data_IF_710168106070
#
_entry.id   IF_710168106070
#
_cell.length_a   1.000
_cell.length_b   1.000
_cell.length_c   1.000
_cell.angle_alpha   90.00
_cell.angle_beta   90.00
_cell.angle_gamma   90.00
#
_symmetry.space_group_name_H-M   'P 1'
#
loop_
_entity.id
_entity.type
_entity.pdbx_description
1 polymer ?
#
# COMPACT_ATOMS: atom_id res chain seq x y z
N UNK A 1 17.80 -7.47 9.31
CA UNK A 1 17.55 -7.32 8.00
C UNK A 1 18.34 -7.55 7.30
N UNK A 2 19.74 -7.52 7.41
CA UNK A 2 21.17 -7.62 6.06
C UNK A 2 21.12 -9.26 5.99
N UNK A 3 21.07 -10.00 7.03
CA UNK A 3 21.80 -10.93 7.11
C UNK A 3 20.69 -12.24 6.42
N UNK A 4 19.31 -11.90 6.71
CA UNK A 4 18.14 -12.57 5.81
C UNK A 4 18.55 -11.80 4.13
N UNK A 5 18.58 -11.07 3.71
CA UNK A 5 19.20 -10.28 2.51
C UNK A 5 19.97 -11.38 2.00
N UNK A 6 21.58 -11.22 2.64
CA UNK A 6 22.43 -11.83 2.12
C UNK A 6 22.49 -13.26 2.02
N UNK A 7 21.32 -14.01 2.85
CA UNK A 7 20.97 -15.27 2.46
C UNK A 7 19.92 -15.49 1.09
N UNK A 8 19.51 -14.47 1.32
CA UNK A 8 18.46 -14.75 -0.14
C UNK A 8 19.10 -14.24 -1.58
N UNK A 9 20.06 -13.54 -1.11
CA UNK A 9 21.35 -13.42 -2.20
C UNK A 9 22.06 -14.41 -2.67
N UNK A 10 22.95 -14.96 -1.22
CA UNK A 10 23.02 -16.27 -1.81
C UNK A 10 21.97 -17.76 -2.27
N UNK A 11 21.13 -17.14 -2.11
CA UNK A 11 20.07 -18.69 -2.72
C UNK A 11 19.48 -18.01 -4.07
N UNK A 12 19.61 -16.54 -4.61
CA UNK A 12 19.38 -16.16 -5.82
C UNK A 12 20.21 -15.41 -6.80
N UNK A 13 21.16 -15.47 -6.48
CA UNK A 13 22.60 -14.62 -7.25
C UNK A 13 22.63 -13.55 -6.99
N UNK A 14 21.27 -12.60 -7.15
CA UNK A 14 21.27 -11.21 -6.90
C UNK A 14 20.56 -10.66 -6.11
N UNK A 15 20.88 -9.44 -4.98
CA UNK A 15 20.51 -8.53 -4.41
C UNK A 15 18.93 -8.04 -4.51
N UNK A 16 18.70 -7.95 -6.18
CA UNK A 16 17.56 -7.03 -6.40
C UNK A 16 16.25 -8.37 -6.29
N UNK A 17 16.90 -9.54 -6.33
CA UNK A 17 16.24 -10.86 -6.48
C UNK A 17 15.98 -11.17 -5.06
N UNK A 18 16.71 -10.75 -4.49
CA UNK A 18 16.89 -10.57 -2.97
C UNK A 18 15.63 -10.18 -2.19
N UNK A 19 15.52 -8.71 -2.80
CA UNK A 19 14.96 -7.77 -2.29
C UNK A 19 13.13 -7.89 -2.90
N UNK A 20 12.97 -8.44 -3.89
CA UNK A 20 11.71 -9.14 -4.38
C UNK A 20 11.51 -10.21 -4.00
N UNK A 21 11.59 -11.36 -3.54
CA UNK A 21 11.54 -12.68 -2.81
C UNK A 21 11.29 -12.13 -1.14
N UNK A 22 12.24 -11.16 -0.84
CA UNK A 22 12.16 -10.50 0.81
C UNK A 22 10.75 -9.86 0.83
N UNK A 23 10.23 -9.07 -0.17
CA UNK A 23 9.24 -8.24 -0.24
C UNK A 23 7.99 -9.61 -0.49
N UNK A 24 7.63 -10.81 -1.16
CA UNK A 24 7.05 -11.90 -1.00
C UNK A 24 7.12 -12.61 0.45
N UNK A 25 8.34 -12.82 1.16
CA UNK A 25 8.12 -13.60 2.25
C UNK A 25 7.38 -12.36 3.45
N UNK A 26 7.60 -11.33 3.43
CA UNK A 26 7.26 -9.99 4.36
C UNK A 26 5.83 -10.17 4.04
N UNK A 27 5.36 -10.45 2.47
CA UNK A 27 4.00 -9.80 2.70
C UNK A 27 2.86 -11.02 2.81
N UNK A 28 3.48 -12.48 2.90
CA UNK A 28 3.01 -14.01 3.14
C UNK A 28 3.16 -13.65 4.97
N UNK A 29 3.83 -13.59 6.02
CA UNK A 29 3.86 -13.71 6.75
C UNK A 29 2.91 -12.60 7.23
N UNK A 30 2.47 -11.40 6.18
CA UNK A 30 1.70 -10.41 7.13
C UNK A 30 0.29 -10.69 6.52
N UNK A 31 0.00 -11.62 5.91
CA UNK A 31 -0.84 -11.75 4.37
C UNK A 31 -2.19 -12.27 5.82
N UNK A 32 -2.41 -12.75 6.90
CA UNK A 32 -3.70 -13.50 7.54
C UNK A 32 -4.03 -11.89 8.03
N UNK A 33 -3.19 -10.95 8.68
CA UNK A 33 -3.25 -9.45 9.39
C UNK A 33 -3.40 -8.78 8.71
N UNK A 34 -3.32 -8.81 7.40
CA UNK A 34 -4.10 -7.87 6.09
C UNK A 34 -4.73 -8.11 5.42
N UNK A 35 -5.48 -9.29 5.59
CA UNK A 35 -6.72 -9.98 5.15
C UNK A 35 -7.73 -9.65 6.24
N UNK A 36 -7.45 -9.68 7.48
CA UNK A 36 -8.44 -9.15 8.39
C UNK A 36 -8.42 -7.40 8.36
N UNK A 37 -7.74 -6.57 7.97
CA UNK A 37 -7.62 -5.42 7.68
C UNK A 37 -8.83 -5.21 6.57
N UNK A 38 -8.53 -5.56 5.33
CA UNK A 38 -9.28 -5.73 3.76
C UNK A 38 -10.66 -6.02 4.23
N UNK A 39 -11.15 -7.12 5.21
CA UNK A 39 -12.19 -7.34 5.62
C UNK A 39 -12.97 -6.30 6.11
N UNK A 40 -12.47 -5.59 7.44
CA UNK A 40 -12.79 -4.39 8.17
C UNK A 40 -13.27 -3.26 6.90
N UNK A 41 -12.63 -2.96 6.20
CA UNK A 41 -12.15 -1.38 5.28
C UNK A 41 -13.50 -2.30 4.36
N UNK A 42 -13.77 -3.96 3.74
CA UNK A 42 -15.36 -4.02 3.06
C UNK A 42 -16.33 -3.33 4.30
N UNK A 43 -16.73 -4.20 5.22
CA UNK A 43 -17.69 -4.05 5.84
C UNK A 43 -17.73 -2.16 6.30
N UNK A 44 -16.74 -1.48 6.26
CA UNK A 44 -17.17 0.03 6.30
C UNK A 44 -17.74 0.71 4.57
N UNK A 45 -17.23 -0.37 3.71
CA UNK A 45 -17.80 0.18 2.35
C UNK A 45 -19.14 0.24 2.44
N UNK A 46 -20.11 -1.04 3.40
CA UNK A 46 -21.22 -1.11 2.72
C UNK A 46 -22.05 0.09 3.91
N UNK A 47 -21.12 0.45 4.62
CA UNK A 47 -22.18 1.53 5.31
C UNK A 47 -22.13 2.57 4.61
N UNK A 48 -21.13 3.38 3.58
CA UNK A 48 -20.85 4.29 2.73
C UNK A 48 -22.38 4.76 2.74
N UNK A 49 -23.46 4.19 2.00
CA UNK A 49 -24.95 4.62 1.91
C UNK A 49 -25.20 5.30 3.10
N UNK A 50 -25.18 4.84 4.25
CA UNK A 50 -25.88 5.33 5.73
C UNK A 50 -24.90 6.36 5.75
N UNK A 51 -23.63 6.09 5.56
CA UNK A 51 -22.82 7.72 5.99
C UNK A 51 -23.07 8.77 4.91
N UNK A 52 -23.93 8.77 4.03
CA UNK A 52 -24.10 9.26 3.17
C UNK A 52 -25.28 10.34 3.44
N UNK A 53 -26.17 9.46 3.99
CA UNK A 53 -27.59 9.93 4.93
C UNK A 53 -27.47 10.75 5.98
N UNK A 54 -26.29 10.35 6.58
CA UNK A 54 -25.65 11.09 8.00
C UNK A 54 -25.43 12.30 7.47
N UNK A 55 -24.61 12.34 6.67
CA UNK A 55 -23.45 13.65 6.25
C UNK A 55 -25.18 14.22 5.58
N UNK A 56 -25.94 14.31 4.90
CA UNK A 56 -26.69 15.12 4.20
C UNK A 56 -28.15 15.12 5.53
N UNK A 57 -27.92 15.05 6.78
CA UNK A 57 -29.10 14.86 7.77
C UNK A 57 -28.16 16.21 8.40
N UNK A 58 -26.65 15.96 8.89
CA UNK A 58 -25.90 16.94 9.81
C UNK A 58 -25.02 18.00 8.82
N UNK A 59 -25.67 18.15 7.67
CA UNK A 59 -24.75 19.39 6.73
C UNK A 59 -24.00 20.49 7.21
N UNK A 60 -24.82 20.68 8.39
CA UNK A 60 -24.61 21.90 9.23
C UNK A 60 -24.16 22.18 10.21
N UNK A 61 -23.36 21.06 10.76
CA UNK A 61 -23.56 20.47 12.41
C UNK A 61 -22.14 19.20 11.94
N UNK A 62 -20.58 20.02 11.41
CA UNK A 62 -20.05 18.68 11.49
C UNK A 62 -19.66 18.31 12.70
N UNK A 63 -19.40 18.83 13.92
CA UNK A 63 -19.68 18.00 15.16
C UNK A 63 -20.62 16.96 15.92
N UNK A 64 -21.98 17.01 15.18
CA UNK A 64 -22.70 15.78 15.06
C UNK A 64 -22.72 14.80 14.68
N UNK A 65 -22.17 15.07 13.12
CA UNK A 65 -21.67 14.22 12.17
C UNK A 65 -20.49 13.57 12.34
N UNK A 66 -19.78 13.78 13.35
CA UNK A 66 -18.94 13.05 13.56
C UNK A 66 -18.99 12.19 14.84
N UNK A 67 -20.24 12.76 15.49
CA UNK A 67 -20.46 12.08 16.63
C UNK A 67 -21.20 10.52 16.20
N UNK A 68 -22.02 10.67 15.26
CA UNK A 68 -22.95 10.17 14.91
C UNK A 68 -22.01 8.97 13.77
N UNK A 69 -21.19 9.42 13.29
CA UNK A 69 -20.38 8.80 12.49
C UNK A 69 -19.60 7.25 13.27
N UNK A 70 -19.36 7.96 14.50
CA UNK A 70 -18.39 7.25 15.52
C UNK A 70 -19.14 6.33 15.84
N UNK A 71 -20.43 6.38 16.25
CA UNK A 71 -21.53 5.50 17.08
C UNK A 71 -21.71 4.79 15.74
N UNK A 72 -21.95 4.75 14.82
CA UNK A 72 -22.45 3.92 13.22
C UNK A 72 -21.42 2.83 13.76
N UNK A 73 -20.06 3.53 13.59
CA UNK A 73 -19.29 2.47 13.38
C UNK A 73 -18.74 1.45 14.35
N UNK A 74 -18.93 2.24 15.68
CA UNK A 74 -19.09 1.45 17.28
C UNK A 74 -20.09 0.07 16.88
N UNK A 75 -21.53 0.58 16.46
CA UNK A 75 -22.66 -0.26 16.53
C UNK A 75 -22.34 -1.67 15.69
N UNK A 76 -21.66 -1.33 14.08
CA UNK A 76 -21.10 -1.82 13.18
C UNK A 76 -20.30 -2.49 13.35
N UNK A 77 -19.58 -2.74 14.51
CA UNK A 77 -18.28 -3.05 15.18
C UNK A 77 -17.03 -3.06 13.72
N UNK A 78 -17.43 -2.38 13.07
CA UNK A 78 -15.89 -1.62 12.52
C UNK A 78 -15.44 -0.62 12.61
N UNK A 79 -13.98 -0.92 13.05
CA UNK A 79 -12.59 0.19 13.28
C UNK A 79 -12.48 1.15 12.01
N UNK A 80 -12.56 2.27 12.49
CA UNK A 80 -11.62 3.03 11.19
C UNK A 80 -10.43 3.47 10.83
N UNK A 81 -9.81 2.76 11.73
CA UNK A 81 -8.74 2.39 11.18
C UNK A 81 -7.90 0.94 10.55
N UNK A 82 -9.26 0.40 10.19
CA UNK A 82 -8.73 -0.88 9.16
C UNK A 82 -8.21 -0.68 7.83
N UNK A 83 -8.81 0.83 7.22
CA UNK A 83 -7.32 1.34 6.09
C UNK A 83 -6.67 1.45 6.45
N UNK A 84 -5.70 1.80 7.10
CA UNK A 84 -4.80 2.51 7.25
C UNK A 84 -3.91 1.46 8.27
N UNK A 85 -4.61 0.43 8.75
CA UNK A 85 -3.68 -0.53 8.98
C UNK A 85 -2.43 -1.09 8.62
N UNK A 86 -2.73 -1.65 7.60
CA UNK A 86 -1.95 -1.98 6.24
C UNK A 86 -0.45 -1.22 6.27
N UNK A 87 -0.25 0.10 6.21
CA UNK A 87 0.63 1.44 6.50
C UNK A 87 1.29 1.24 7.58
N UNK A 88 0.37 1.11 8.33
CA UNK A 88 1.53 1.30 9.97
C UNK A 88 2.12 -0.06 9.61
N UNK A 89 1.74 -1.05 9.33
CA UNK A 89 2.13 -2.19 10.03
C UNK A 89 3.75 -2.70 8.47
N UNK A 90 3.40 -1.74 7.64
CA UNK A 90 4.67 -1.46 6.33
C UNK A 90 5.63 -0.71 7.04
N UNK A 91 5.88 0.30 7.93
CA UNK A 91 6.45 1.35 8.17
C UNK A 91 7.54 0.80 9.21
N UNK A 92 8.10 -0.45 10.32
CA UNK A 92 8.54 -1.18 10.27
C UNK A 92 9.72 -1.89 9.47
N UNK A 93 8.97 -1.97 8.72
CA UNK A 93 9.91 -3.29 7.17
C UNK A 93 10.70 -2.16 6.43
N UNK A 94 9.47 -0.97 6.14
CA UNK A 94 10.13 0.14 5.52
C UNK A 94 11.91 0.92 6.40
N UNK A 95 11.51 0.99 7.48
CA UNK A 95 12.71 1.12 8.46
C UNK A 95 13.75 0.49 8.48
N UNK A 96 13.43 -0.81 8.29
CA UNK A 96 14.46 -2.27 8.74
C UNK A 96 15.10 -1.94 7.32
N UNK A 97 14.19 -1.93 5.98
CA UNK A 97 14.70 -1.99 4.79
C UNK A 97 15.88 -0.45 4.13
N UNK A 98 15.48 0.34 4.52
CA UNK A 98 15.94 1.45 4.47
C UNK A 98 17.46 1.76 5.23
N UNK A 99 17.43 1.58 6.40
CA UNK A 99 18.47 1.26 7.29
C UNK A 99 19.91 0.22 6.44
N UNK A 100 19.07 -0.97 6.13
CA UNK A 100 19.75 -1.65 5.56
C UNK A 100 20.69 -1.36 4.49
N UNK A 101 20.32 -0.73 3.60
CA UNK A 101 20.25 -0.34 2.27
C UNK A 101 21.41 0.84 2.31
N UNK A 102 20.66 2.00 3.00
CA UNK A 102 21.56 3.19 3.53
C UNK A 102 23.41 2.41 4.28
N UNK A 103 23.07 1.53 5.12
CA UNK A 103 24.27 1.15 5.92
C UNK A 103 25.03 0.37 5.35
N UNK A 104 25.14 -0.86 4.40
CA UNK A 104 25.46 -1.61 3.70
C UNK A 104 26.11 -1.25 2.10
N UNK A 105 27.61 -1.68 2.88
CA UNK A 105 28.87 -1.58 1.80
C UNK A 105 28.22 -2.43 0.66
N UNK A 106 28.03 -3.98 1.46
CA UNK A 106 27.34 -4.81 0.23
C UNK A 106 26.83 -4.04 -1.04
N UNK A 107 25.90 -3.23 -1.07
CA UNK A 107 24.79 -2.88 -1.73
C UNK A 107 25.17 -1.43 -2.77
N UNK A 108 26.54 -1.25 -2.42
CA UNK A 108 26.76 -0.29 -3.13
C UNK A 108 27.47 -1.32 -4.55
N UNK A 109 27.13 -0.46 -5.93
CA UNK A 109 27.47 -0.78 -6.95
C UNK A 109 26.74 -1.92 -7.48
N UNK A 110 25.71 -2.29 -6.84
CA UNK A 110 25.35 -3.59 -7.19
C UNK A 110 24.12 -3.06 -7.91
N UNK A 111 24.19 -3.53 -9.64
CA UNK A 111 23.11 -3.18 -11.01
C UNK A 111 21.84 -4.35 -10.53
N UNK A 112 21.04 -3.74 -11.01
CA UNK A 112 19.05 -4.75 -11.23
C UNK A 112 18.89 -4.07 -12.26
N UNK A 113 18.38 -4.74 -12.79
CA UNK A 113 17.40 -3.82 -14.41
C UNK A 113 18.58 -2.88 -14.91
N UNK A 114 17.48 -1.81 -14.87
CA UNK A 114 18.17 -0.43 -15.24
C UNK A 114 19.00 0.51 -14.48
N UNK A 115 18.48 0.13 -12.62
CA UNK A 115 19.25 0.58 -12.51
C UNK A 115 21.05 0.46 -12.00
N UNK A 116 21.86 1.44 -11.76
CA UNK A 116 23.22 0.40 -12.23
C UNK A 116 23.43 0.66 -10.72
N UNK A 117 23.06 1.00 -9.31
CA UNK A 117 23.33 0.86 -8.18
C UNK A 117 22.21 1.09 -7.44
N UNK A 118 21.62 -0.04 -6.36
CA UNK A 118 20.42 -0.05 -5.33
C UNK A 118 20.66 0.62 -4.91
N UNK A 119 21.85 1.09 -3.97
CA UNK A 119 21.63 2.24 -2.93
C UNK A 119 21.87 3.79 -3.34
N UNK A 120 21.55 4.04 -4.54
CA UNK A 120 20.95 5.74 -5.33
C UNK A 120 20.01 5.13 -5.87
N UNK A 121 19.42 6.51 -6.33
CA UNK A 121 18.33 6.61 -7.14
C UNK A 121 18.70 6.45 -8.31
N UNK A 122 17.95 5.73 -8.96
CA UNK A 122 17.90 5.06 -10.59
C UNK A 122 17.64 6.12 -11.45
N UNK A 123 18.79 6.98 -11.87
CA UNK A 123 19.13 7.95 -12.69
C UNK A 123 19.12 7.16 -14.03
N UNK A 124 18.04 7.90 -14.87
CA UNK A 124 18.04 7.34 -16.56
C UNK A 124 17.81 8.85 -17.52
N UNK A 125 18.96 8.61 -17.99
CA UNK A 125 19.52 9.85 -19.17
C UNK A 125 19.67 10.94 -18.54
N UNK A 126 19.63 12.32 -19.38
CA UNK A 126 20.82 13.66 -18.64
C UNK A 126 19.06 14.12 -18.02
N UNK A 127 20.44 14.79 -17.15
CA UNK A 127 19.27 15.55 -16.09
C UNK A 127 18.94 17.26 -16.46
N UNK A 128 17.69 17.36 -16.62
CA UNK A 128 17.31 18.88 -17.54
C UNK A 128 16.90 19.29 -15.84
N UNK A 129 17.21 20.79 -15.73
CA UNK A 129 17.41 21.74 -14.67
C UNK A 129 17.61 20.72 -13.31
N UNK A 130 18.42 20.04 -12.96
CA UNK A 130 18.90 18.98 -12.18
C UNK A 130 17.45 17.97 -11.63
N UNK A 131 17.01 17.96 -12.34
CA UNK A 131 15.55 16.72 -12.14
C UNK A 131 15.73 15.67 -13.38
N UNK A 132 16.30 14.84 -13.05
CA UNK A 132 16.23 13.39 -13.47
C UNK A 132 15.31 12.78 -13.35
N UNK A 133 15.19 11.23 -14.47
CA UNK A 133 14.11 10.20 -14.62
C UNK A 133 14.44 8.93 -13.68
N UNK A 134 13.55 8.83 -12.67
CA UNK A 134 13.62 7.97 -11.94
C UNK A 134 12.59 6.78 -12.60
N UNK A 135 12.37 6.05 -12.91
CA UNK A 135 11.71 4.79 -13.07
C UNK A 135 11.25 4.20 -12.64
N UNK A 136 11.66 3.67 -11.73
CA UNK A 136 11.02 2.33 -10.16
C UNK A 136 10.44 3.52 -9.36
N UNK A 137 10.17 4.61 -9.23
CA UNK A 137 9.85 6.03 -8.21
C UNK A 137 8.06 6.49 -9.37
N UNK A 138 8.35 6.42 -10.41
CA UNK A 138 7.41 6.77 -11.49
C UNK A 138 6.56 5.51 -11.36
N UNK A 139 7.17 4.43 -12.15
CA UNK A 139 6.27 3.26 -11.73
C UNK A 139 5.22 2.77 -10.60
N UNK A 140 6.32 2.85 -9.51
CA UNK A 140 5.91 2.69 -8.11
C UNK A 140 4.42 3.50 -8.18
N UNK A 141 4.37 4.99 -8.84
CA UNK A 141 3.76 6.12 -8.56
C UNK A 141 2.66 5.69 -9.17
N UNK A 142 2.37 5.01 -10.54
CA UNK A 142 1.88 4.61 -11.16
C UNK A 142 0.75 3.51 -10.50
N UNK A 143 1.54 2.51 -9.79
CA UNK A 143 1.09 1.37 -9.52
C UNK A 143 0.07 2.16 -7.93
N UNK A 144 0.70 2.86 -7.82
CA UNK A 144 -0.34 3.53 -6.26
C UNK A 144 -1.38 4.19 -6.61
N UNK A 145 -1.57 4.72 -7.66
CA UNK A 145 -2.54 5.75 -8.21
C UNK A 145 -4.03 4.62 -8.93
N UNK A 146 -3.16 3.23 -9.51
CA UNK A 146 -3.98 2.12 -9.88
C UNK A 146 -4.77 1.56 -9.00
N UNK A 147 -3.80 1.77 -7.74
CA UNK A 147 -4.66 0.40 -6.19
C UNK A 147 -5.45 1.66 -5.76
N UNK A 148 -5.07 2.74 -5.68
CA UNK A 148 -6.19 3.81 -5.36
C UNK A 148 -7.41 3.72 -6.10
N UNK A 149 -7.51 3.64 -7.64
CA UNK A 149 -8.41 3.62 -8.11
C UNK A 149 -9.72 2.30 -8.14
N UNK A 150 -8.76 0.99 -7.54
CA UNK A 150 -9.32 -0.07 -7.30
C UNK A 150 -9.77 -0.29 -6.02
N UNK A 151 -9.30 0.88 -4.66
CA UNK A 151 -9.93 0.68 -3.84
C UNK A 151 -10.84 1.43 -3.49
N UNK A 152 -12.13 1.23 -2.70
CA UNK A 152 -13.44 1.89 -2.40
C UNK A 152 -13.19 3.02 -2.28
N UNK A 153 -14.07 4.20 -2.75
CA UNK A 153 -14.33 5.77 -2.15
C UNK A 153 -14.11 5.82 -0.65
N UNK A 154 -13.72 6.31 0.04
CA UNK A 154 -13.64 7.06 1.80
C UNK A 154 -15.06 7.72 1.23
N UNK A 155 -15.84 7.16 2.61
CA UNK A 155 -16.99 8.52 3.33
C UNK A 155 -16.68 9.86 3.50
N UNK A 156 -15.58 10.47 3.93
CA UNK A 156 -15.11 11.69 4.11
C UNK A 156 -14.59 12.24 2.60
N UNK A 157 -15.28 13.32 2.13
CA UNK A 157 -14.53 13.83 0.79
C UNK A 157 -13.18 14.82 0.91
N UNK A 158 -13.18 15.01 2.35
CA UNK A 158 -11.67 15.13 3.12
C UNK A 158 -10.03 14.51 3.15
N UNK A 159 -10.96 13.32 3.71
CA UNK A 159 -9.79 12.07 3.76
C UNK A 159 -9.59 11.82 1.98
N UNK A 160 -10.75 11.94 1.06
CA UNK A 160 -10.43 11.16 -0.14
C UNK A 160 -9.48 12.08 -0.72
N UNK A 161 -9.37 12.93 -0.87
CA UNK A 161 -8.40 14.25 -1.04
C UNK A 161 -7.01 14.33 -0.98
N UNK A 162 -6.96 14.05 0.72
CA UNK A 162 -5.47 13.63 1.05
C UNK A 162 -5.31 12.43 0.74
N UNK A 163 -5.91 11.23 0.02
CA UNK A 163 -5.98 9.89 0.03
C UNK A 163 -5.24 10.19 -1.60
N UNK A 164 -5.98 11.15 -3.03
CA UNK A 164 -5.72 11.16 -4.26
C UNK A 164 -4.18 12.22 -3.95
N UNK A 165 -4.19 12.86 -3.24
CA UNK A 165 -2.76 13.60 -2.75
C UNK A 165 -1.29 12.49 -2.50
N UNK A 166 -1.95 11.29 -2.10
CA UNK A 166 -0.83 11.08 -0.93
C UNK A 166 0.10 10.54 -2.40
N UNK A 167 -0.38 9.79 -3.67
CA UNK A 167 0.95 9.73 -4.88
C UNK A 167 1.64 10.14 -5.02
N UNK A 168 1.74 11.72 -5.11
CA UNK A 168 2.28 12.62 -5.49
C UNK A 168 3.20 13.02 -4.17
N UNK A 169 2.79 13.45 -3.20
CA UNK A 169 3.58 13.39 -2.05
C UNK A 169 4.57 12.54 -1.89
N UNK A 170 3.98 11.32 -2.00
CA UNK A 170 5.00 9.83 -2.42
C UNK A 170 6.13 9.88 -3.23
N UNK A 171 5.36 10.58 -4.38
CA UNK A 171 7.13 10.94 -5.63
C UNK A 171 7.82 11.70 -4.85
N UNK A 172 7.43 12.80 -4.46
CA UNK A 172 8.48 13.80 -3.94
C UNK A 172 9.51 13.70 -3.15
N UNK A 173 8.73 12.55 -1.51
CA UNK A 173 9.64 12.19 -0.68
C UNK A 173 10.39 10.84 -0.79
N UNK A 174 10.00 10.04 -1.84
CA UNK A 174 10.81 8.60 -3.02
C UNK A 174 11.75 9.46 -3.65
N UNK A 175 11.87 10.62 -4.13
CA UNK A 175 12.61 11.33 -5.75
C UNK A 175 14.16 10.69 -5.26
N UNK A 176 14.50 10.85 -3.89
CA UNK A 176 16.21 10.98 -3.47
C UNK A 176 16.04 9.47 -2.86
N UNK A 177 15.61 8.87 -2.28
CA UNK A 177 15.85 7.35 -2.25
C UNK A 177 16.55 6.44 -2.90
N UNK A 178 17.42 5.20 -2.25
CA UNK A 178 17.77 4.40 -2.86
C UNK A 178 16.71 3.56 -3.90
N UNK A 179 17.15 3.61 -5.08
CA UNK A 179 16.78 2.68 -6.00
C UNK A 179 15.85 1.25 -5.36
N UNK A 180 16.79 0.35 -4.71
CA UNK A 180 16.53 -0.61 -4.10
C UNK A 180 15.25 -0.24 -2.82
N UNK A 181 14.94 0.86 -2.28
CA UNK A 181 14.06 0.67 -2.25
C UNK A 181 12.65 1.07 -2.88
N UNK A 182 12.82 1.91 -3.95
CA UNK A 182 11.92 1.97 -4.68
C UNK A 182 11.40 0.12 -5.51
N UNK A 183 12.41 -0.04 -5.89
CA UNK A 183 12.04 -1.61 -5.94
C UNK A 183 11.47 -2.33 -5.20
N UNK A 184 11.26 -2.62 -3.92
CA UNK A 184 10.49 -2.90 -2.81
C UNK A 184 9.79 -2.16 -2.48
N UNK A 185 9.32 -1.50 -2.68
CA UNK A 185 7.74 -0.45 -3.11
C UNK A 185 7.12 -0.85 -4.22
N UNK A 186 7.88 -0.82 -5.53
CA UNK A 186 6.98 -1.37 -6.58
C UNK A 186 6.67 -2.57 -6.31
N UNK A 187 7.41 -3.46 -6.02
CA UNK A 187 6.86 -5.17 -5.97
C UNK A 187 5.83 -5.01 -4.77
N UNK A 188 5.79 -4.55 -3.36
CA UNK A 188 5.00 -4.16 -2.57
C UNK A 188 3.68 -3.62 -2.84
N UNK A 189 3.41 -3.01 -4.09
CA UNK A 189 2.49 -2.15 -4.76
C UNK A 189 1.56 -3.69 -5.67
N UNK A 190 2.44 -4.08 -6.40
CA UNK A 190 2.45 -5.06 -7.12
C UNK A 190 1.31 -6.12 -6.36
N UNK A 191 1.75 -6.80 -5.48
CA UNK A 191 1.33 -7.74 -4.02
C UNK A 191 0.25 -7.33 -3.69
N UNK A 192 -0.08 -5.88 -3.21
CA UNK A 192 -0.96 -5.16 -2.50
C UNK A 192 -2.15 -5.32 -3.84
N UNK A 193 -1.91 -4.78 -4.61
CA UNK A 193 -3.00 -4.85 -6.14
C UNK A 193 -3.51 -6.38 -6.21
N UNK A 194 -2.39 -7.27 -6.13
CA UNK A 194 -3.29 -9.13 -6.18
C UNK A 194 -3.77 -9.25 -5.35
N UNK A 195 -3.30 -9.23 -4.05
CA UNK A 195 -3.94 -9.42 -2.78
C UNK A 195 -5.16 -8.91 -2.28
N UNK A 196 -5.23 -7.75 -2.88
CA UNK A 196 -6.80 -6.86 -3.10
C UNK A 196 -8.01 -7.42 -4.09
N UNK A 197 -7.41 -7.64 -5.55
CA UNK A 197 -8.13 -7.88 -6.56
C UNK A 197 -8.57 -9.56 -5.61
N UNK A 198 -7.65 -10.51 -5.44
CA UNK A 198 -8.38 -11.53 -4.53
C UNK A 198 -9.22 -11.47 -3.51
N UNK A 199 -9.29 -10.56 -2.43
CA UNK A 199 -9.78 -10.42 -2.01
C UNK A 199 -11.67 -10.44 -2.07
N UNK A 200 -11.63 -9.22 -3.21
CA UNK A 200 -12.53 -8.80 -3.79
C UNK A 200 -13.02 -9.72 -4.45
N UNK A 201 -12.59 -10.73 -4.97
CA UNK A 201 -13.35 -12.11 -5.89
C UNK A 201 -13.65 -13.10 -4.94
N UNK A 202 -12.61 -13.53 -3.95
CA UNK A 202 -13.43 -14.16 -2.62
C UNK A 202 -14.71 -13.75 -1.89
N UNK A 203 -15.20 -12.37 -1.77
CA UNK A 203 -16.17 -11.82 -1.00
C UNK A 203 -16.95 -12.03 -2.00
N UNK A 204 -16.92 -12.01 -3.60
CA UNK A 204 -18.10 -11.62 -4.72
C UNK A 204 -18.53 -13.39 -4.10
N UNK A 205 -17.58 -14.16 -4.56
CA UNK A 205 -18.11 -15.74 -4.01
C UNK A 205 -19.03 -16.42 -3.30
N UNK A 206 -18.47 -15.50 -1.73
CA UNK A 206 -19.00 -15.89 -0.48
C UNK A 206 -20.65 -15.19 -0.93
N UNK A 207 -20.73 -14.14 -1.00
CA UNK A 207 -22.29 -13.30 -1.21
C UNK A 207 -23.46 -13.88 -2.39
N UNK A 208 -22.74 -14.67 -3.64
CA UNK A 208 -22.82 -15.52 -4.90
C UNK A 208 -23.50 -16.64 -3.84
N UNK A 209 -22.89 -17.25 -3.03
CA UNK A 209 -22.90 -18.63 -2.49
C UNK A 209 -24.35 -18.45 -1.57
N UNK A 210 -24.07 -16.91 -0.48
CA UNK A 210 -25.06 -16.91 0.62
C UNK A 210 -26.70 -16.05 0.08
N UNK A 211 -26.54 -16.12 -1.30
CA UNK A 211 -27.97 -15.50 -2.39
C UNK A 211 -28.51 -17.19 -2.29
N UNK A 212 -27.90 -17.73 -2.85
CA UNK A 212 -28.44 -19.18 -3.64
C UNK A 212 -28.75 -20.17 -2.38
N UNK A 213 -28.46 -19.88 -1.50
CA UNK A 213 -29.03 -20.59 -0.18
C UNK A 213 -30.04 -20.11 0.33
N UNK A 214 -30.59 -18.91 0.45
CA UNK A 214 -31.75 -18.44 0.86
C UNK A 214 -32.87 -19.01 0.15
N UNK A 215 -33.99 -20.10 0.79
CA UNK A 215 -34.94 -19.81 0.27
C UNK A 215 -35.59 -19.04 0.16
N UNK A 216 -36.93 -18.70 -0.96
CA UNK A 216 -37.74 -18.42 -1.49
C UNK A 216 -38.92 -17.72 -0.75
#
# INVERSE_FOLDING_TARGET
MLYLLNLLKDITGSYGLAIILLTVLVKLILWPLIHKGNKSMRRMQRLQPKLKELKEKYKDNQQEFSRQMMDLYRREKVSPFGGCFPMLLQLPVFIALYSTLDSSVELRHVSFLWAQDLSRPDLIGPTFMGIGLHPLILISTGLMVLQQKLSPPMADPSQQKIMMLMPVIMLVFFYSFPSGLALYWCVNNILSILQMKYSQYAAKKEELALNNTKPA
#
